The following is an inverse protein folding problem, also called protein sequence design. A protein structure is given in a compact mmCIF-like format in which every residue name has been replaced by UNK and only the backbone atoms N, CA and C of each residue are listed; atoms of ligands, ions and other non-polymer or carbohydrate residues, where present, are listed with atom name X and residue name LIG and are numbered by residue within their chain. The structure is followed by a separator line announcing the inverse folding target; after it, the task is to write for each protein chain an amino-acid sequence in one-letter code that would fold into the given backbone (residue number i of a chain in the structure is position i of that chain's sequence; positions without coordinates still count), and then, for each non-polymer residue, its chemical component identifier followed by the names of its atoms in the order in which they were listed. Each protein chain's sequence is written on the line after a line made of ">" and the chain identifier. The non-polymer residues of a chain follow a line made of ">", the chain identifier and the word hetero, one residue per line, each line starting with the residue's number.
data_IF_619319374008
#
_entry.id   IF_619319374008
#
_cell.length_a   1.000
_cell.length_b   1.000
_cell.length_c   1.000
_cell.angle_alpha   90.00
_cell.angle_beta   90.00
_cell.angle_gamma   90.00
#
_symmetry.space_group_name_H-M   'P 1'
#
loop_
_entity.id
_entity.type
_entity.pdbx_description
1 polymer ?
#
# COMPACT_ATOMS: atom_id res chain seq x y z
N UNK A 1 -2.95 5.22 1.73
CA UNK A 1 -1.82 6.57 1.28
C UNK A 1 -1.70 6.41 -0.20
N UNK A 2 -2.38 6.04 -1.06
CA UNK A 2 -2.53 6.24 -2.40
C UNK A 2 -3.15 7.12 -3.18
N UNK A 3 -3.18 7.40 -4.13
CA UNK A 3 -3.78 8.06 -4.86
C UNK A 3 -4.91 7.12 -6.09
N UNK A 4 -6.30 7.58 -5.84
CA UNK A 4 -7.41 6.85 -6.43
C UNK A 4 -8.00 8.08 -7.86
N UNK A 5 -7.80 7.59 -8.83
CA UNK A 5 -8.20 8.46 -10.20
C UNK A 5 -8.40 7.60 -11.08
N UNK A 6 -8.53 8.74 -12.39
CA UNK A 6 -8.94 7.57 -13.53
C UNK A 6 -10.78 7.67 -13.68
N UNK A 7 -11.14 7.27 -14.72
CA UNK A 7 -12.32 6.75 -15.29
C UNK A 7 -12.33 5.02 -16.03
N UNK A 8 -12.10 4.36 -15.40
CA UNK A 8 -12.81 3.94 -14.34
C UNK A 8 -11.50 3.88 -12.95
N UNK A 9 -12.20 4.35 -12.00
CA UNK A 9 -11.81 4.38 -10.77
C UNK A 9 -9.85 3.45 -10.68
N UNK A 10 -9.36 3.68 -10.44
CA UNK A 10 -8.09 2.80 -10.69
C UNK A 10 -6.90 3.29 -9.19
N UNK A 11 -5.76 2.66 -9.13
CA UNK A 11 -4.44 2.25 -8.08
C UNK A 11 -3.58 3.24 -9.23
N UNK A 12 -3.29 4.89 -8.50
CA UNK A 12 -2.50 5.65 -9.53
C UNK A 12 -1.40 6.10 -8.74
N UNK A 13 -0.92 5.25 -8.24
CA UNK A 13 0.83 5.66 -7.41
C UNK A 13 0.33 6.05 -5.59
N UNK A 14 0.95 6.67 -5.38
CA UNK A 14 0.90 7.13 -3.46
C UNK A 14 0.93 8.62 -3.80
N UNK A 15 0.02 9.02 -3.21
CA UNK A 15 0.07 10.16 -2.57
C UNK A 15 1.83 11.16 -1.89
N UNK A 16 2.44 11.22 -2.70
CA UNK A 16 4.09 11.45 -2.53
C UNK A 16 3.63 12.69 -1.81
N UNK A 17 3.17 13.25 -2.85
CA UNK A 17 3.04 15.47 -2.08
C UNK A 17 2.66 15.40 -0.48
N UNK A 18 1.23 14.63 -0.51
CA UNK A 18 0.50 14.70 0.95
C UNK A 18 1.52 14.00 2.31
N UNK A 19 2.16 13.26 1.68
CA UNK A 19 3.20 12.27 2.55
C UNK A 19 4.35 13.49 3.03
N UNK A 20 4.60 13.92 2.24
CA UNK A 20 5.96 14.89 2.34
C UNK A 20 5.28 15.58 3.36
N UNK A 21 4.58 16.90 2.77
CA UNK A 21 3.15 17.86 3.56
C UNK A 21 3.44 17.40 5.26
N UNK A 22 3.03 16.41 5.78
CA UNK A 22 3.07 15.51 6.96
C UNK A 22 4.39 15.11 7.75
N UNK A 23 5.26 15.52 6.73
CA UNK A 23 6.82 14.87 7.73
C UNK A 23 7.14 13.64 7.19
N UNK A 24 6.37 12.78 6.67
CA UNK A 24 6.54 11.38 6.27
C UNK A 24 7.91 11.56 5.88
N UNK A 25 9.11 10.21 6.27
CA UNK A 25 10.47 10.45 6.35
C UNK A 25 10.45 9.62 4.36
N UNK A 26 11.64 10.07 3.70
CA UNK A 26 11.71 9.44 2.30
C UNK A 26 11.78 8.00 2.70
N UNK A 27 12.53 7.43 3.69
CA UNK A 27 12.68 6.22 4.34
C UNK A 27 11.35 5.54 4.29
N UNK A 28 10.50 6.13 5.23
CA UNK A 28 9.27 5.61 5.35
C UNK A 28 8.25 5.37 4.25
N UNK A 29 8.58 6.34 3.67
CA UNK A 29 7.52 6.51 1.55
C UNK A 29 8.20 5.79 0.75
N UNK A 30 9.47 5.21 1.23
CA UNK A 30 9.50 3.88 0.24
C UNK A 30 9.43 2.56 1.20
N UNK A 31 9.06 2.67 2.16
CA UNK A 31 8.79 1.26 2.60
C UNK A 31 7.26 1.29 2.95
N UNK A 32 5.93 2.55 2.27
CA UNK A 32 5.06 2.35 2.24
C UNK A 32 4.92 2.17 0.49
N UNK A 33 5.29 2.84 -0.06
CA UNK A 33 6.05 2.07 -1.70
C UNK A 33 6.12 0.59 -2.07
N UNK A 34 7.00 0.22 -1.60
CA UNK A 34 7.03 -0.98 -1.61
C UNK A 34 5.97 -1.74 -1.21
N UNK A 35 5.34 -2.12 -0.13
CA UNK A 35 3.97 -2.66 0.57
C UNK A 35 3.27 -2.43 -0.64
N UNK A 36 2.70 -1.35 -1.09
CA UNK A 36 2.06 -1.42 -2.51
C UNK A 36 2.54 -1.50 -3.78
N UNK A 37 3.70 -1.82 -3.98
CA UNK A 37 4.55 -2.48 -5.44
C UNK A 37 3.57 -3.76 -4.37
N UNK A 38 4.28 -4.53 -3.66
CA UNK A 38 4.15 -6.04 -3.62
C UNK A 38 2.38 -6.01 -4.04
N UNK A 39 1.12 -5.00 -3.46
CA UNK A 39 -0.02 -5.40 -3.35
C UNK A 39 -0.52 -5.74 -4.99
N UNK A 40 -0.17 -4.29 -6.01
CA UNK A 40 -0.19 -3.85 -7.19
C UNK A 40 -0.16 -4.25 -8.25
N UNK A 41 1.62 -4.68 -8.49
CA UNK A 41 2.67 -5.02 -9.71
C UNK A 41 3.39 -6.24 -9.15
N UNK A 42 3.33 -7.54 -8.09
CA UNK A 42 4.03 -8.14 -7.88
C UNK A 42 3.19 -8.97 -8.57
N UNK A 43 1.99 -9.33 -9.52
CA UNK A 43 1.46 -10.24 -10.06
C UNK A 43 0.52 -11.41 -8.94
N UNK A 44 1.04 -10.97 -7.44
CA UNK A 44 0.52 -11.97 -6.27
C UNK A 44 -1.05 -12.06 -6.57
N UNK A 45 -1.80 -12.67 -5.52
CA UNK A 45 -3.29 -12.40 -5.62
C UNK A 45 -3.13 -11.82 -3.70
N UNK A 46 -4.34 -11.13 -3.18
CA UNK A 46 -4.20 -10.46 -2.02
C UNK A 46 -3.48 -10.97 -1.00
N UNK A 47 -4.34 -12.24 -0.86
CA UNK A 47 -3.93 -12.80 0.37
C UNK A 47 -2.18 -13.46 0.23
N UNK A 48 -1.71 -13.43 -1.17
CA UNK A 48 0.10 -14.03 -1.28
C UNK A 48 0.64 -12.82 -0.98
N UNK A 49 -0.27 -11.54 -1.39
CA UNK A 49 0.67 -10.41 -1.45
C UNK A 49 0.97 -9.88 -0.07
N UNK A 50 0.31 -10.09 0.58
CA UNK A 50 -0.15 -9.79 2.35
C UNK A 50 1.23 -10.65 3.05
N UNK A 51 0.47 -12.03 3.01
CA UNK A 51 1.19 -12.89 3.63
C UNK A 51 3.32 -12.22 3.22
N UNK A 52 3.51 -12.17 1.72
CA UNK A 52 4.49 -11.69 1.57
C UNK A 52 4.90 -10.67 2.14
N UNK A 53 4.85 -9.71 2.62
CA UNK A 53 4.73 -8.09 3.23
C UNK A 53 4.91 -8.45 4.85
N UNK A 54 4.02 -9.39 5.38
CA UNK A 54 4.64 -9.79 6.65
C UNK A 54 5.62 -10.61 6.94
N UNK A 55 6.88 -11.49 5.85
CA UNK A 55 7.55 -11.70 5.92
C UNK A 55 9.06 -11.16 5.13
N UNK A 56 8.77 -10.41 4.52
CA UNK A 56 10.15 -9.60 4.17
C UNK A 56 10.13 -8.05 4.57
N UNK A 57 8.98 -7.76 5.34
CA UNK A 57 9.32 -6.19 5.72
C UNK A 57 8.76 -6.01 7.07
N UNK A 58 9.44 -5.22 7.21
CA UNK A 58 9.29 -4.84 9.05
C UNK A 58 8.06 -4.23 9.09
N UNK A 59 6.75 -4.78 10.23
CA UNK A 59 5.69 -4.14 10.21
C UNK A 59 5.86 -2.88 11.14
N UNK A 60 6.15 -2.28 10.59
CA UNK A 60 5.89 -0.66 11.46
C UNK A 60 4.81 -0.68 11.41
N UNK A 61 4.04 0.94 12.35
CA UNK A 61 2.56 1.30 12.29
C UNK A 61 1.97 1.37 10.88
N UNK A 62 2.90 1.72 10.05
CA UNK A 62 2.15 2.59 8.71
C UNK A 62 2.10 0.98 7.77
N UNK A 63 3.30 0.32 7.57
CA UNK A 63 2.67 -0.96 6.79
C UNK A 63 1.42 -2.36 7.27
N UNK A 64 1.62 -2.25 9.21
CA UNK A 64 0.71 -2.83 10.19
C UNK A 64 -1.00 -2.18 9.30
N UNK A 65 -0.78 -0.91 9.74
CA UNK A 65 -1.83 -0.23 9.30
C UNK A 65 -2.41 -0.32 7.70
N UNK A 66 -1.43 -0.41 6.52
CA UNK A 66 -2.31 -0.90 4.98
C UNK A 66 -2.45 -2.47 5.15
N UNK A 67 -1.52 -3.38 5.74
CA UNK A 67 -2.31 -4.94 6.00
C UNK A 67 -3.63 -5.21 6.53
N UNK A 68 -3.88 -4.61 7.69
CA UNK A 68 -5.13 -4.64 8.77
C UNK A 68 -6.25 -4.09 7.96
N UNK A 69 -5.82 -2.86 6.73
CA UNK A 69 -6.99 -2.27 6.07
C UNK A 69 -7.90 -3.06 5.01
N UNK A 70 -6.27 -3.66 4.30
CA UNK A 70 -6.96 -4.96 3.31
C UNK A 70 -7.92 -6.00 3.76
N UNK A 71 -6.67 -6.66 4.65
CA UNK A 71 -7.81 -7.45 5.51
C UNK A 71 -8.77 -7.81 5.98
N UNK A 72 -9.06 -6.47 6.32
CA UNK A 72 -10.57 -5.94 6.83
C UNK A 72 -11.56 -5.25 5.98
N UNK A 73 -11.35 -5.29 4.64
CA UNK A 73 -12.02 -5.04 3.37
C UNK A 73 -12.62 -6.02 2.86
N UNK A 74 -14.13 -6.19 3.42
CA UNK A 74 -15.23 -6.81 2.95
C UNK A 74 -15.65 -6.33 1.54
N UNK A 75 -15.54 -5.52 0.67
CA UNK A 75 -15.66 -5.54 -0.71
C UNK A 75 -14.14 -5.01 -1.22
N UNK A 76 -12.95 -6.04 -0.46
CA UNK A 76 -11.91 -5.59 -1.17
C UNK A 76 -11.38 -4.26 -1.64
N UNK A 77 -10.04 -4.63 -2.70
CA UNK A 77 -9.49 -2.63 -2.85
C UNK A 77 -9.59 -2.89 -4.22
N UNK A 78 -10.04 -1.09 -4.43
CA UNK A 78 -9.43 -0.87 -6.04
C UNK A 78 -8.32 -1.51 -6.67
N UNK A 79 -8.63 -1.74 -8.35
CA UNK A 79 -7.59 -2.39 -8.91
C UNK A 79 -6.74 -1.06 -9.82
#
# INVERSE_FOLDING_TARGET
>A
YIIAGREPVIYCGLNIVGLRRRNFSSELIENIHEAYRTIYQSGLNITDALAKIESEMEMIPEISYIVDFIRGSERGIIK
#
